data_IF_734678128382
#
_entry.id   IF_734678128382
#
_cell.length_a   1.000
_cell.length_b   1.000
_cell.length_c   1.000
_cell.angle_alpha   90.00
_cell.angle_beta   90.00
_cell.angle_gamma   90.00
#
_symmetry.space_group_name_H-M   'P 1'
#
loop_
_entity.id
_entity.type
_entity.pdbx_description
1 polymer ?
#
# COMPACT_ATOMS: atom_id res chain seq x y z
N UNK A 1 12.73 20.25 -24.34
CA UNK A 1 12.80 18.81 -23.68
C UNK A 1 12.79 18.87 -22.26
N UNK A 2 12.10 18.24 -21.29
CA UNK A 2 12.55 18.47 -19.56
C UNK A 2 13.22 17.65 -19.67
N UNK A 3 14.49 18.65 -18.63
CA UNK A 3 15.13 17.93 -18.13
C UNK A 3 15.11 16.96 -16.58
N UNK A 4 15.20 15.54 -16.99
CA UNK A 4 15.21 14.78 -15.62
C UNK A 4 16.02 15.34 -14.59
N UNK A 5 15.15 15.80 -13.19
CA UNK A 5 15.92 16.38 -11.72
C UNK A 5 16.58 15.25 -11.35
N UNK A 6 16.69 14.01 -11.69
CA UNK A 6 17.37 12.84 -11.11
C UNK A 6 18.23 12.26 -12.48
N UNK A 7 19.62 12.35 -12.37
CA UNK A 7 20.59 11.78 -13.16
C UNK A 7 20.64 9.73 -12.50
N UNK A 8 20.13 9.10 -11.99
CA UNK A 8 19.99 8.09 -11.56
C UNK A 8 19.59 7.82 -10.14
N UNK A 9 19.35 6.24 -9.81
CA UNK A 9 19.03 5.87 -8.29
C UNK A 9 20.19 6.76 -7.48
N UNK A 10 21.43 6.76 -7.61
CA UNK A 10 22.44 6.96 -6.53
C UNK A 10 22.62 8.50 -6.34
N UNK A 11 22.34 8.97 -7.66
CA UNK A 11 21.99 10.84 -7.21
C UNK A 11 21.19 11.32 -7.01
N UNK A 12 19.66 10.33 -6.90
CA UNK A 12 18.56 10.67 -5.80
C UNK A 12 18.95 10.59 -4.30
N UNK A 13 19.40 9.09 -3.92
CA UNK A 13 20.20 8.86 -2.90
C UNK A 13 21.25 9.69 -1.70
N UNK A 14 21.76 10.13 -3.13
CA UNK A 14 23.06 11.05 -2.63
C UNK A 14 22.47 12.81 -1.83
N UNK A 15 21.31 12.77 -3.24
CA UNK A 15 20.23 14.35 -2.81
C UNK A 15 19.72 14.39 -1.50
N UNK A 16 18.85 13.64 -1.34
CA UNK A 16 17.99 13.20 -0.20
C UNK A 16 18.80 12.85 1.15
N UNK A 17 20.12 12.54 0.73
CA UNK A 17 20.91 11.91 2.21
C UNK A 17 21.55 13.57 2.66
N UNK A 18 21.95 14.30 1.70
CA UNK A 18 22.49 15.83 2.34
C UNK A 18 21.61 16.57 2.63
N UNK A 19 19.98 16.63 1.68
CA UNK A 19 19.36 17.83 1.80
C UNK A 19 18.03 17.00 3.07
N UNK A 20 17.86 15.82 3.57
CA UNK A 20 16.68 15.81 4.42
C UNK A 20 17.71 15.00 5.45
N UNK A 21 18.67 14.33 5.49
CA UNK A 21 20.07 13.58 6.09
C UNK A 21 19.52 12.03 6.29
N UNK A 22 20.31 11.89 6.98
CA UNK A 22 20.51 9.48 6.74
C UNK A 22 19.45 9.17 7.68
N UNK A 23 19.02 9.93 8.74
CA UNK A 23 17.94 9.69 9.54
C UNK A 23 16.57 9.35 8.60
N UNK A 24 16.34 10.50 8.11
CA UNK A 24 14.98 10.31 7.50
C UNK A 24 14.88 9.11 6.37
N UNK A 25 16.47 8.84 5.61
CA UNK A 25 16.77 7.93 4.25
C UNK A 25 15.44 6.60 4.97
N UNK A 26 16.46 6.20 6.33
CA UNK A 26 16.12 5.33 6.56
C UNK A 26 14.85 4.90 8.02
N UNK A 27 13.95 6.17 8.22
CA UNK A 27 12.75 6.23 8.89
C UNK A 27 11.60 6.81 8.16
N UNK A 28 11.87 7.29 6.98
CA UNK A 28 11.02 7.97 5.61
C UNK A 28 10.43 6.77 5.15
N UNK A 29 9.17 6.55 4.96
CA UNK A 29 8.30 5.16 4.72
C UNK A 29 8.54 3.98 5.70
N UNK A 30 9.22 3.97 6.47
CA UNK A 30 9.06 2.94 7.76
C UNK A 30 7.47 2.52 8.63
N UNK A 31 7.36 3.76 8.79
CA UNK A 31 5.84 3.35 9.41
C UNK A 31 4.84 3.04 8.24
N UNK A 32 4.96 3.71 7.02
CA UNK A 32 3.86 3.64 5.68
C UNK A 32 4.41 2.11 5.40
N UNK A 33 5.76 1.85 5.47
CA UNK A 33 5.75 0.39 5.24
C UNK A 33 5.15 -1.02 6.04
N UNK A 34 5.25 -0.82 7.43
CA UNK A 34 4.79 -1.33 8.36
C UNK A 34 3.19 -1.29 8.29
N UNK A 35 2.79 -0.11 8.27
CA UNK A 35 1.39 -0.25 8.10
C UNK A 35 0.74 -1.08 6.52
N UNK A 36 1.23 -1.30 5.76
CA UNK A 36 1.18 -1.67 4.91
C UNK A 36 1.22 -3.53 4.84
N UNK A 37 2.05 -3.57 5.53
CA UNK A 37 2.64 -5.36 5.55
C UNK A 37 1.72 -5.43 6.24
N UNK A 38 1.26 -4.97 7.38
CA UNK A 38 -0.28 -5.12 8.60
C UNK A 38 -1.31 -5.35 7.44
N UNK A 39 -1.78 -4.44 7.12
CA UNK A 39 -3.28 -4.48 6.24
C UNK A 39 -3.26 -5.21 5.14
N UNK A 40 -2.36 -5.73 4.60
CA UNK A 40 -2.17 -6.84 3.59
C UNK A 40 -2.35 -7.97 4.08
N UNK A 41 -1.54 -8.46 5.15
CA UNK A 41 -1.55 -9.90 5.69
C UNK A 41 -3.18 -9.84 6.73
N UNK A 42 -3.40 -8.70 7.05
CA UNK A 42 -4.54 -8.66 7.71
C UNK A 42 -5.57 -9.44 6.37
N UNK A 43 -5.96 -8.81 5.45
CA UNK A 43 -6.65 -9.07 4.26
C UNK A 43 -6.49 -10.08 3.73
N UNK A 44 -5.26 -10.52 3.80
CA UNK A 44 -4.86 -12.24 3.37
C UNK A 44 -5.09 -12.98 3.79
N UNK A 45 -5.07 -13.44 5.10
CA UNK A 45 -5.21 -14.73 6.23
C UNK A 45 -6.91 -14.09 6.87
N UNK A 46 -7.27 -12.84 6.72
CA UNK A 46 -8.91 -13.03 6.94
C UNK A 46 -9.59 -13.21 5.67
N UNK A 47 -9.10 -12.42 4.34
CA UNK A 47 -10.07 -13.30 3.17
C UNK A 47 -9.98 -15.17 3.14
N UNK A 48 -8.79 -15.72 3.62
CA UNK A 48 -8.63 -16.78 3.37
C UNK A 48 -9.03 -17.82 4.17
N UNK A 49 -8.97 -17.51 5.95
CA UNK A 49 -9.89 -18.08 6.82
C UNK A 49 -11.47 -17.81 6.53
N UNK A 50 -11.95 -16.79 5.98
CA UNK A 50 -13.37 -16.79 6.24
C UNK A 50 -13.86 -17.62 4.78
N UNK A 51 -12.98 -17.65 3.74
CA UNK A 51 -13.48 -18.77 2.31
C UNK A 51 -12.97 -20.15 3.26
N UNK A 52 -12.57 -20.28 3.58
CA UNK A 52 -11.79 -21.69 3.99
C UNK A 52 -13.15 -22.42 4.96
N UNK A 53 -13.81 -21.20 6.05
CA UNK A 53 -14.85 -21.60 6.35
C UNK A 53 -16.15 -21.50 5.97
N UNK A 54 -16.07 -21.16 5.00
CA UNK A 54 -17.29 -21.25 3.80
C UNK A 54 -17.35 -22.35 3.53
N UNK A 55 -15.94 -22.69 2.71
CA UNK A 55 -16.21 -23.92 2.31
C UNK A 55 -16.66 -25.22 2.41
N UNK A 56 -15.84 -25.12 4.31
CA UNK A 56 -15.93 -26.26 5.47
C UNK A 56 -17.90 -26.34 5.48
N UNK A 57 -17.99 -25.30 5.27
CA UNK A 57 -19.67 -25.11 6.09
C UNK A 57 -20.57 -26.11 4.10
N UNK A 58 -20.11 -25.10 3.43
CA UNK A 58 -20.80 -26.09 2.29
C UNK A 58 -20.49 -27.91 2.36
N UNK A 59 -19.56 -28.13 2.44
CA UNK A 59 -18.84 -29.45 2.44
C UNK A 59 -19.28 -30.30 3.39
N UNK A 60 -19.98 -29.65 4.87
CA UNK A 60 -20.41 -30.25 5.71
C UNK A 60 -19.21 -31.24 6.80
N UNK A 61 -17.70 -30.42 6.62
CA UNK A 61 -16.43 -31.29 6.57
C UNK A 61 -15.78 -30.53 7.97
N UNK A 62 -14.52 -31.52 8.56
CA UNK A 62 -13.83 -30.20 8.90
C UNK A 62 -12.93 -29.74 8.18
N UNK A 63 -12.47 -28.21 9.05
CA UNK A 63 -11.57 -27.87 8.04
C UNK A 63 -9.67 -28.29 8.18
N UNK A 64 -9.70 -29.49 8.19
CA UNK A 64 -8.54 -30.60 8.18
C UNK A 64 -8.74 -31.25 6.79
N UNK A 65 -9.98 -31.48 6.93
CA UNK A 65 -10.41 -32.44 5.34
C UNK A 65 -10.84 -31.93 4.34
N UNK A 66 -10.63 -30.63 4.08
CA UNK A 66 -10.98 -30.43 2.80
C UNK A 66 -9.80 -30.73 1.84
N UNK A 67 -9.89 -31.03 0.87
CA UNK A 67 -9.08 -31.47 -0.46
C UNK A 67 -8.26 -30.14 -1.04
N UNK A 68 -7.04 -30.78 -0.91
CA UNK A 68 -6.12 -29.61 -1.50
C UNK A 68 -6.34 -28.61 -2.66
N UNK A 69 -7.62 -28.75 -3.84
CA UNK A 69 -8.23 -27.93 -4.43
C UNK A 69 -8.82 -26.92 -3.80
N UNK A 70 -9.68 -27.27 -2.63
CA UNK A 70 -10.25 -26.10 -1.00
C UNK A 70 -9.15 -25.05 -0.88
N UNK A 71 -8.07 -25.18 -0.74
CA UNK A 71 -7.00 -24.62 -0.45
C UNK A 71 -6.27 -23.94 -1.61
N UNK A 72 -6.58 -24.65 -2.25
CA UNK A 72 -5.73 -23.66 -3.54
C UNK A 72 -6.67 -22.94 -4.15
N UNK A 73 -7.97 -22.72 -3.42
CA UNK A 73 -9.05 -21.56 -3.75
C UNK A 73 -9.09 -20.58 -2.86
N UNK A 74 -9.11 -21.18 -1.43
CA UNK A 74 -8.91 -20.26 -0.46
C UNK A 74 -7.25 -19.47 -0.46
N UNK A 75 -6.50 -19.70 -0.99
CA UNK A 75 -5.08 -19.19 -1.47
C UNK A 75 -5.33 -17.87 -2.29
N UNK A 76 -6.39 -17.89 -3.23
CA UNK A 76 -6.43 -17.72 -4.33
C UNK A 76 -7.34 -16.42 -4.13
N UNK A 77 -8.43 -16.68 -3.31
CA UNK A 77 -9.14 -15.54 -2.60
C UNK A 77 -8.63 -15.16 -1.50
N UNK A 78 -7.66 -15.28 -0.66
CA UNK A 78 -6.61 -14.64 -0.13
C UNK A 78 -5.51 -13.49 -0.43
N UNK A 79 -5.34 -13.91 -1.60
CA UNK A 79 -4.80 -12.89 -2.35
C UNK A 79 -5.58 -11.80 -3.54
N UNK A 80 -6.62 -12.50 -3.45
CA UNK A 80 -7.53 -11.26 -4.20
C UNK A 80 -7.62 -10.16 -3.12
N UNK A 81 -7.76 -10.59 -1.88
CA UNK A 81 -8.31 -9.60 -0.71
C UNK A 81 -7.07 -8.87 -0.48
N UNK A 82 -5.71 -9.51 -0.04
CA UNK A 82 -4.46 -8.51 0.29
C UNK A 82 -4.46 -7.33 -0.96
N UNK A 83 -4.60 -7.55 -2.31
CA UNK A 83 -4.70 -6.60 -3.04
C UNK A 83 -5.98 -5.34 -2.80
N UNK A 84 -7.21 -6.12 -2.83
CA UNK A 84 -8.20 -5.05 -2.32
C UNK A 84 -7.61 -4.13 -1.04
N UNK A 85 -7.20 -4.74 -0.13
CA UNK A 85 -6.72 -3.76 1.29
C UNK A 85 -5.43 -2.96 0.97
N UNK A 86 -4.70 -3.60 0.14
CA UNK A 86 -3.20 -2.69 -0.42
C UNK A 86 -3.34 -1.54 -1.27
N UNK A 87 -4.35 -1.96 -2.09
CA UNK A 87 -4.62 -1.19 -2.65
C UNK A 87 -4.66 0.31 -2.67
N UNK A 88 -5.41 0.67 -2.09
CA UNK A 88 -5.36 2.10 -1.59
C UNK A 88 -4.03 2.68 -1.36
N UNK A 89 -3.58 1.89 0.00
CA UNK A 89 -2.38 2.12 0.42
C UNK A 89 -1.29 2.45 -0.70
N UNK A 90 -1.03 1.71 -1.07
CA UNK A 90 -0.30 1.50 -2.80
C UNK A 90 -0.64 3.21 -3.82
N UNK A 91 -1.89 3.62 -4.05
CA UNK A 91 -1.70 4.89 -4.67
C UNK A 91 -1.61 6.13 -3.87
N UNK A 92 -1.77 6.07 -2.29
CA UNK A 92 -1.49 7.04 -1.28
C UNK A 92 0.35 7.02 -1.51
N UNK A 93 0.87 5.92 -1.74
CA UNK A 93 2.03 6.04 -1.57
C UNK A 93 3.02 6.34 -2.86
N UNK A 94 2.16 6.23 -3.94
CA UNK A 94 2.58 6.83 -5.09
C UNK A 94 2.51 8.31 -5.69
N UNK A 95 1.39 8.71 -4.41
CA UNK A 95 1.34 10.04 -5.05
C UNK A 95 2.21 10.97 -3.74
N UNK A 96 2.92 10.25 -2.59
CA UNK A 96 3.69 10.78 -1.59
C UNK A 96 5.01 10.76 -2.37
N UNK A 97 5.44 9.59 -2.94
CA UNK A 97 6.44 9.28 -3.46
C UNK A 97 7.07 10.27 -5.06
N UNK A 98 5.59 10.60 -5.72
CA UNK A 98 6.02 10.95 -6.96
C UNK A 98 5.80 12.51 -7.17
N UNK A 99 5.83 13.37 -5.81
CA UNK A 99 6.00 14.62 -5.19
C UNK A 99 7.50 15.03 -5.94
N UNK A 100 7.02 16.32 -6.62
CA UNK A 100 8.66 16.75 -7.25
C UNK A 100 9.14 17.32 -6.11
N UNK A 101 10.83 17.26 -6.09
CA UNK A 101 11.30 17.67 -5.01
C UNK A 101 11.31 19.55 -5.83
N UNK A 102 11.16 20.34 -4.78
CA UNK A 102 10.76 21.93 -4.56
C UNK A 102 9.09 22.10 -4.77
N UNK A 103 8.79 21.08 -4.65
CA UNK A 103 6.55 21.47 -4.19
C UNK A 103 6.50 20.52 -3.38
N UNK A 104 6.82 20.95 -2.09
CA UNK A 104 6.52 20.09 -0.61
C UNK A 104 5.05 20.36 -0.98
N UNK A 105 3.99 19.57 -1.56
CA UNK A 105 2.76 19.59 -1.19
C UNK A 105 2.01 19.07 -0.18
N UNK A 106 2.82 18.19 0.40
CA UNK A 106 2.22 17.63 1.53
C UNK A 106 3.86 17.75 2.43
N UNK A 107 3.55 18.91 3.67
CA UNK A 107 4.76 19.20 4.88
C UNK A 107 4.74 18.14 5.58
N UNK A 108 5.95 17.69 5.81
CA UNK A 108 5.92 16.61 6.68
C UNK A 108 6.01 17.51 8.33
N UNK A 109 4.67 17.00 9.04
CA UNK A 109 4.37 17.79 10.19
C UNK A 109 5.82 17.05 11.37
N UNK A 110 6.64 17.77 12.22
CA UNK A 110 7.58 17.52 12.57
C UNK A 110 6.88 16.82 14.21
N UNK A 111 5.99 17.06 14.46
CA UNK A 111 5.37 16.49 15.66
C UNK A 111 4.11 15.35 15.39
N UNK A 112 4.17 15.23 14.26
CA UNK A 112 3.38 14.06 14.05
C UNK A 112 3.77 13.00 12.57
N UNK A 113 4.13 11.77 12.41
CA UNK A 113 4.69 11.17 11.97
C UNK A 113 3.85 10.44 11.09
N UNK A 114 3.15 11.57 10.86
CA UNK A 114 2.01 10.86 9.17
C UNK A 114 2.29 11.32 8.17
N UNK A 115 4.16 11.77 7.72
CA UNK A 115 4.65 12.08 6.41
C UNK A 115 4.02 12.68 5.20
N UNK A 116 2.55 13.38 6.04
CA UNK A 116 1.72 13.57 5.00
C UNK A 116 0.46 12.83 4.22
N UNK A 117 0.39 11.96 4.86
CA UNK A 117 -0.50 10.38 4.36
C UNK A 117 -1.68 11.23 4.84
N UNK A 118 -2.30 11.62 6.12
CA UNK A 118 -3.65 12.05 6.46
C UNK A 118 -3.68 13.58 5.22
N UNK A 119 -2.74 14.33 4.68
CA UNK A 119 -3.22 15.52 3.86
C UNK A 119 -3.53 14.91 2.28
N UNK A 120 -2.32 13.80 1.62
CA UNK A 120 -2.93 12.87 0.72
C UNK A 120 -3.90 12.23 0.80
N UNK A 121 -4.30 11.35 1.70
CA UNK A 121 -5.74 11.02 1.97
C UNK A 121 -7.56 12.47 1.67
N UNK A 122 -6.83 13.30 2.60
CA UNK A 122 -7.86 14.32 2.42
C UNK A 122 -7.65 14.68 1.18
N UNK A 123 -6.95 15.01 0.64
CA UNK A 123 -6.91 15.25 -1.14
C UNK A 123 -7.67 14.31 -2.08
N UNK A 124 -7.34 13.22 -1.97
CA UNK A 124 -7.65 12.94 -2.86
C UNK A 124 -9.05 12.09 -2.51
N UNK A 125 -9.60 12.29 -1.07
CA UNK A 125 -11.34 12.35 -1.17
C UNK A 125 -11.96 13.36 -1.51
N UNK A 126 -11.10 14.80 -1.20
CA UNK A 126 -11.80 15.91 -2.05
C UNK A 126 -12.03 16.16 -3.32
N UNK A 127 -10.79 15.62 -3.73
CA UNK A 127 -10.78 15.98 -5.47
C UNK A 127 -11.83 14.68 -6.22
N UNK A 128 -10.94 13.52 -6.01
CA UNK A 128 -11.23 12.74 -6.88
C UNK A 128 -12.64 11.12 -6.13
N UNK A 129 -12.71 11.58 -4.89
CA UNK A 129 -13.41 10.61 -4.20
C UNK A 129 -13.21 9.22 -3.76
N UNK A 130 -13.89 8.33 -3.43
CA UNK A 130 -13.41 6.97 -3.51
C UNK A 130 -12.93 6.49 -4.67
N UNK A 131 -13.62 6.71 -5.79
CA UNK A 131 -12.82 6.28 -7.26
C UNK A 131 -11.44 6.59 -7.02
N UNK A 132 -11.28 7.63 -6.35
CA UNK A 132 -9.13 7.94 -6.79
C UNK A 132 -8.48 6.84 -6.00
N UNK A 133 -9.30 6.29 -5.06
CA UNK A 133 -8.30 5.29 -4.51
C UNK A 133 -8.19 3.75 -5.20
N UNK A 134 -8.90 3.61 -6.05
CA UNK A 134 -9.56 2.33 -7.23
C UNK A 134 -8.65 3.22 -8.22
N UNK A 135 -8.16 4.17 -8.66
CA UNK A 135 -7.69 4.86 -9.79
C UNK A 135 -6.03 3.80 -10.73
N UNK A 136 -6.78 3.62 -11.90
CA UNK A 136 -5.59 2.55 -12.02
C UNK A 136 -5.66 0.51 -12.19
N UNK A 137 -6.95 0.96 -11.21
CA UNK A 137 -7.43 -0.93 -10.97
C UNK A 137 -7.80 -1.61 -12.21
N UNK A 138 -7.98 -0.99 -13.26
CA UNK A 138 -8.63 -1.40 -14.52
C UNK A 138 -7.79 -1.40 -15.89
N UNK A 139 -6.19 -0.49 -15.77
CA UNK A 139 -5.39 -0.80 -16.89
C UNK A 139 -4.37 -1.77 -16.51
N UNK A 140 -4.32 -2.84 -17.04
CA UNK A 140 -3.29 -3.48 -17.08
C UNK A 140 -3.33 -3.61 -18.79
#
# INVERSE_FOLDING_TARGET
MKRAYYKGPIDCCMKVVREEGLSVLMTSGLISTILRETFCYAGQFGGYFLFKRALAQFHGCSLDELGHSSYFLSGGVGGLCCWLTSYPQDIVKTKLQTQKVGQIKYPRHPTIPDEGIISCVKEIWVKEGTYGFWKGFTPC
#
